data_IF_288381479071
#
_entry.id   IF_288381479071
#
_cell.length_a   1.000
_cell.length_b   1.000
_cell.length_c   1.000
_cell.angle_alpha   90.00
_cell.angle_beta   90.00
_cell.angle_gamma   90.00
#
_symmetry.space_group_name_H-M   'P 1'
#
loop_
_entity.id
_entity.type
_entity.pdbx_description
1 polymer ?
#
# COMPACT_ATOMS: atom_id res chain seq x y z
N UNK A 1 -87.65 4.87 27.36
CA UNK A 1 -87.06 4.23 28.18
C UNK A 1 -85.48 4.28 27.22
N UNK A 2 -84.57 5.04 27.23
CA UNK A 2 -83.56 4.91 27.83
C UNK A 2 -82.53 3.75 26.55
N UNK A 3 -81.67 3.99 25.48
CA UNK A 3 -79.74 4.40 25.87
C UNK A 3 -79.19 3.25 25.68
N UNK A 4 -78.18 3.90 24.80
CA UNK A 4 -77.12 4.40 24.18
C UNK A 4 -76.39 3.80 23.24
N UNK A 5 -75.99 4.98 22.02
CA UNK A 5 -75.00 4.89 21.52
C UNK A 5 -73.75 4.23 21.47
N UNK A 6 -72.92 4.28 19.79
CA UNK A 6 -72.93 4.50 18.80
C UNK A 6 -71.80 4.03 17.82
N UNK A 7 -71.87 3.82 16.49
CA UNK A 7 -71.01 3.99 15.71
C UNK A 7 -69.46 3.55 15.51
N UNK A 8 -68.77 3.28 14.40
CA UNK A 8 -68.58 2.60 13.06
C UNK A 8 -67.41 3.01 12.26
N UNK A 9 -67.22 2.53 11.37
CA UNK A 9 -66.80 2.79 9.85
C UNK A 9 -65.84 3.85 9.80
N UNK A 10 -64.28 3.31 8.76
CA UNK A 10 -64.26 2.10 7.74
C UNK A 10 -64.65 3.49 6.50
N UNK A 11 -63.57 3.69 5.83
CA UNK A 11 -63.16 3.63 4.37
C UNK A 11 -64.26 4.28 3.13
N UNK A 12 -63.37 4.50 2.14
CA UNK A 12 -63.49 4.46 0.54
C UNK A 12 -64.18 5.66 -0.46
N UNK A 13 -62.47 6.08 -1.17
CA UNK A 13 -62.76 6.74 -2.50
C UNK A 13 -63.23 8.10 -2.65
N UNK A 14 -62.55 8.72 -4.26
CA UNK A 14 -61.69 8.19 -5.30
C UNK A 14 -61.57 9.71 -5.95
N UNK A 15 -60.59 9.93 -6.48
CA UNK A 15 -60.34 10.55 -7.77
C UNK A 15 -60.77 12.39 -7.59
N UNK A 16 -60.16 13.16 -8.05
CA UNK A 16 -59.50 14.16 -9.04
C UNK A 16 -58.50 14.92 -9.29
N UNK A 17 -58.55 15.17 -10.41
CA UNK A 17 -56.88 15.57 -11.66
C UNK A 17 -56.40 16.91 -11.38
N UNK A 18 -55.56 16.75 -11.73
CA UNK A 18 -54.45 18.20 -11.80
C UNK A 18 -54.61 19.21 -11.84
N UNK A 19 -54.05 20.27 -10.99
CA UNK A 19 -53.53 22.03 -11.79
C UNK A 19 -52.84 22.12 -11.25
N UNK A 20 -51.43 22.43 -11.81
CA UNK A 20 -49.93 22.63 -11.56
C UNK A 20 -49.83 23.69 -10.41
N UNK A 21 -48.91 23.72 -9.31
CA UNK A 21 -48.03 24.58 -9.59
C UNK A 21 -46.66 23.87 -8.98
N UNK A 22 -45.63 24.23 -9.60
CA UNK A 22 -43.87 23.47 -9.36
C UNK A 22 -43.65 24.10 -8.29
N UNK A 23 -42.64 23.50 -7.33
CA UNK A 23 -42.20 23.70 -6.43
C UNK A 23 -40.50 23.44 -6.94
N UNK A 24 -39.75 24.64 -7.36
CA UNK A 24 -38.80 24.85 -7.61
C UNK A 24 -37.78 24.96 -6.08
N UNK A 25 -37.45 24.07 -5.99
CA UNK A 25 -35.46 24.45 -5.17
C UNK A 25 -35.62 24.61 -4.28
N UNK A 26 -35.49 24.23 -3.10
CA UNK A 26 -34.91 23.93 -2.15
C UNK A 26 -33.66 23.46 -1.38
N UNK A 27 -33.11 22.10 -2.63
CA UNK A 27 -32.16 21.67 -2.61
C UNK A 27 -30.98 21.65 -2.98
N UNK A 28 -30.69 23.27 -3.97
CA UNK A 28 -29.47 23.42 -4.42
C UNK A 28 -28.80 24.94 -3.54
N UNK A 29 -29.28 25.26 -2.73
CA UNK A 29 -28.96 26.32 -2.03
C UNK A 29 -27.77 25.73 -0.97
N UNK A 30 -28.45 24.80 0.16
CA UNK A 30 -28.11 23.82 1.13
C UNK A 30 -26.38 23.11 0.38
N UNK A 31 -26.88 22.53 -1.05
CA UNK A 31 -25.39 22.40 -1.83
C UNK A 31 -24.48 23.02 -1.98
N UNK A 32 -24.98 24.62 -2.39
CA UNK A 32 -23.82 25.53 -2.78
C UNK A 32 -23.30 26.13 -1.50
N UNK A 33 -23.67 26.18 -0.18
CA UNK A 33 -23.21 26.46 0.86
C UNK A 33 -22.69 25.12 1.31
N UNK A 34 -22.45 24.30 1.24
CA UNK A 34 -21.39 22.99 1.54
C UNK A 34 -20.48 23.09 0.66
N UNK A 35 -20.68 23.08 -0.86
CA UNK A 35 -19.31 23.76 -1.46
C UNK A 35 -18.36 24.78 -1.18
N UNK A 36 -19.34 25.55 -0.81
CA UNK A 36 -18.93 27.00 -0.22
C UNK A 36 -17.94 26.80 0.61
N UNK A 37 -18.57 26.02 1.90
CA UNK A 37 -17.52 25.76 3.00
C UNK A 37 -16.05 24.85 3.10
N UNK A 38 -16.45 23.33 1.85
CA UNK A 38 -15.42 23.37 1.79
C UNK A 38 -14.30 23.75 1.18
N UNK A 39 -14.89 24.62 -0.07
CA UNK A 39 -13.84 25.59 -0.77
C UNK A 39 -12.51 25.97 0.54
N UNK A 40 -13.81 26.77 1.33
CA UNK A 40 -13.11 27.61 2.52
C UNK A 40 -11.72 26.69 3.38
N UNK A 41 -12.33 25.66 3.48
CA UNK A 41 -11.43 24.63 4.32
C UNK A 41 -10.47 24.49 3.62
N UNK A 42 -10.53 23.66 2.57
CA UNK A 42 -9.29 24.17 1.71
C UNK A 42 -8.77 24.85 1.48
N UNK A 43 -9.30 25.91 1.38
CA UNK A 43 -8.35 26.82 0.91
C UNK A 43 -7.65 27.39 2.30
N UNK A 44 -8.49 27.58 3.40
CA UNK A 44 -7.29 27.39 5.14
C UNK A 44 -6.60 26.58 5.37
N UNK A 45 -6.12 25.15 4.82
CA UNK A 45 -5.68 24.39 5.14
C UNK A 45 -4.45 24.64 4.56
N UNK A 46 -4.74 25.40 2.84
CA UNK A 46 -3.01 25.31 1.97
C UNK A 46 -2.62 26.75 2.50
N UNK A 47 -3.67 28.09 3.46
CA UNK A 47 -2.55 28.78 3.61
C UNK A 47 -1.93 28.87 4.70
N UNK A 48 -2.31 27.39 6.07
CA UNK A 48 -1.62 27.02 6.85
C UNK A 48 -0.46 26.10 6.61
N UNK A 49 -1.23 25.35 5.34
CA UNK A 49 0.88 24.90 4.81
C UNK A 49 1.77 25.63 4.46
N UNK A 50 1.36 26.63 4.00
CA UNK A 50 2.42 27.75 2.82
C UNK A 50 2.48 28.64 3.88
N UNK A 51 1.74 28.98 5.03
CA UNK A 51 2.83 29.49 6.70
C UNK A 51 3.41 28.41 7.50
N UNK A 52 3.31 27.44 7.59
CA UNK A 52 4.21 26.35 7.58
C UNK A 52 5.35 25.80 6.88
N UNK A 53 5.40 26.24 6.06
CA UNK A 53 6.62 26.06 4.96
C UNK A 53 7.36 27.38 5.31
N UNK A 54 6.89 28.69 5.15
CA UNK A 54 7.43 29.89 5.61
C UNK A 54 8.43 29.43 6.73
N UNK A 55 7.23 29.38 7.46
CA UNK A 55 8.13 29.31 8.85
C UNK A 55 9.08 28.54 9.43
N UNK A 56 8.96 27.64 8.64
CA UNK A 56 9.80 25.93 8.25
C UNK A 56 11.37 26.94 8.10
N UNK A 57 11.48 27.43 6.77
CA UNK A 57 12.17 27.96 6.10
C UNK A 57 13.12 28.80 6.85
N UNK A 58 12.41 29.91 7.24
CA UNK A 58 13.18 31.03 7.97
C UNK A 58 13.55 30.08 9.91
N UNK A 59 13.23 29.48 9.99
CA UNK A 59 13.70 28.62 11.20
C UNK A 59 15.00 27.72 10.65
N UNK A 60 15.29 27.30 9.71
CA UNK A 60 16.31 26.57 8.95
C UNK A 60 17.45 27.83 8.61
N UNK A 61 17.06 28.77 8.24
CA UNK A 61 18.18 30.01 7.73
C UNK A 61 18.83 30.33 8.75
N UNK A 62 17.54 30.52 9.20
CA UNK A 62 18.34 31.42 11.12
C UNK A 62 19.31 29.71 11.80
N UNK A 63 19.38 29.04 11.75
CA UNK A 63 20.14 27.79 11.85
C UNK A 63 21.67 27.93 11.21
N UNK A 64 21.19 29.04 10.41
CA UNK A 64 23.04 28.72 9.13
C UNK A 64 23.53 30.15 9.06
N UNK A 65 24.08 30.48 10.82
CA UNK A 65 24.18 32.14 10.71
C UNK A 65 26.08 32.03 10.51
N UNK A 66 26.43 30.87 9.95
CA UNK A 66 28.11 30.83 9.41
C UNK A 66 27.73 31.24 8.33
N UNK A 67 26.61 30.61 7.37
CA UNK A 67 26.53 30.90 5.79
C UNK A 67 25.75 32.19 5.85
N UNK A 68 24.84 32.81 6.38
CA UNK A 68 23.96 34.42 6.00
C UNK A 68 24.79 35.25 6.75
N UNK A 69 25.58 35.00 7.93
CA UNK A 69 26.21 36.08 8.42
C UNK A 69 25.51 36.52 9.48
N UNK A 70 25.62 37.68 10.02
CA UNK A 70 25.05 38.26 11.44
C UNK A 70 24.03 39.45 10.60
N UNK A 71 24.66 40.19 9.59
CA UNK A 71 23.73 41.62 9.47
C UNK A 71 22.16 41.07 8.57
N UNK A 72 22.88 39.87 7.85
CA UNK A 72 21.64 39.70 6.81
C UNK A 72 20.65 38.87 7.73
N UNK A 73 20.97 38.02 8.88
CA UNK A 73 19.63 37.67 9.96
C UNK A 73 18.86 38.58 10.89
N UNK A 74 19.73 40.06 11.25
CA UNK A 74 19.27 40.69 11.85
C UNK A 74 18.56 41.67 10.82
N UNK A 75 18.87 41.71 9.41
CA UNK A 75 18.02 42.74 8.70
C UNK A 75 16.49 41.36 8.22
N UNK A 76 16.95 40.37 8.08
CA UNK A 76 15.70 39.38 7.79
C UNK A 76 14.67 39.51 9.70
N UNK A 77 15.47 39.57 10.49
CA UNK A 77 14.28 39.94 12.03
C UNK A 77 13.86 41.18 12.01
N UNK A 78 14.33 42.31 11.51
CA UNK A 78 13.49 43.61 10.94
C UNK A 78 12.82 43.52 10.12
N UNK A 79 12.73 42.94 8.94
CA UNK A 79 11.40 42.70 7.83
C UNK A 79 10.50 41.93 8.37
N UNK A 80 10.90 40.94 9.04
CA UNK A 80 9.54 40.22 9.69
C UNK A 80 8.20 40.44 10.64
N UNK A 81 9.25 41.45 11.22
CA UNK A 81 8.65 42.63 12.21
C UNK A 81 7.50 43.48 11.86
N UNK A 82 7.80 43.86 10.27
CA UNK A 82 7.10 44.84 9.50
C UNK A 82 6.09 43.83 8.55
N UNK A 83 6.29 42.93 8.94
CA UNK A 83 5.43 42.07 7.57
C UNK A 83 4.08 42.47 8.23
N UNK A 84 2.99 42.23 7.02
CA UNK A 84 1.77 42.01 7.09
C UNK A 84 1.23 40.91 8.12
N UNK A 85 1.70 39.65 7.89
CA UNK A 85 1.50 38.51 8.44
C UNK A 85 1.58 38.15 9.72
N UNK A 86 2.66 39.29 10.56
CA UNK A 86 2.69 39.31 12.00
C UNK A 86 1.14 39.30 12.78
N UNK A 87 0.29 39.46 12.55
CA UNK A 87 -0.83 39.74 13.50
C UNK A 87 -1.58 38.26 12.94
N UNK A 88 -1.94 37.61 12.18
CA UNK A 88 -2.32 36.01 11.60
C UNK A 88 -2.40 35.19 12.96
N UNK A 89 -2.63 35.45 14.29
CA UNK A 89 -2.92 34.74 15.36
C UNK A 89 -4.13 34.61 16.04
N UNK A 90 -5.45 33.91 15.37
CA UNK A 90 -6.34 33.44 16.02
C UNK A 90 -7.43 34.38 15.25
N UNK A 91 -8.54 33.33 14.36
CA UNK A 91 -9.63 33.37 14.31
C UNK A 91 -10.12 34.67 13.15
N UNK A 92 -10.89 34.18 11.90
CA UNK A 92 -11.02 35.06 11.13
C UNK A 92 -12.44 34.36 10.43
N UNK A 93 -13.50 35.03 10.59
CA UNK A 93 -14.79 35.21 10.36
C UNK A 93 -15.51 34.96 8.96
N UNK A 94 -16.25 35.10 8.18
CA UNK A 94 -16.73 34.71 6.70
C UNK A 94 -16.94 36.15 6.22
N UNK A 95 -16.07 37.36 6.36
CA UNK A 95 -16.35 38.53 5.71
C UNK A 95 -15.15 39.16 5.11
N UNK A 96 -14.10 38.86 5.77
CA UNK A 96 -12.61 39.43 5.22
C UNK A 96 -12.63 39.61 3.95
N UNK A 97 -12.62 38.47 2.97
CA UNK A 97 -11.82 38.08 2.00
C UNK A 97 -12.28 39.63 0.86
N UNK A 98 -13.42 40.13 1.21
CA UNK A 98 -13.92 41.22 -0.25
C UNK A 98 -12.53 42.44 0.18
N UNK A 99 -12.27 42.66 1.45
CA UNK A 99 -11.78 44.02 1.55
C UNK A 99 -10.10 44.23 1.38
N UNK A 100 -9.60 43.17 1.31
CA UNK A 100 -8.25 43.20 1.61
C UNK A 100 -7.29 43.17 0.38
N UNK A 101 -7.96 43.29 -0.89
CA UNK A 101 -6.68 44.03 -2.10
C UNK A 101 -5.99 42.97 -2.31
N UNK A 102 -5.97 41.34 -2.18
CA UNK A 102 -5.17 40.30 -2.26
C UNK A 102 -3.74 40.01 -3.56
N UNK A 103 -4.18 40.84 -4.55
CA UNK A 103 -3.07 41.13 -5.99
C UNK A 103 -1.97 41.37 -5.36
N UNK A 104 -1.92 42.45 -4.58
CA UNK A 104 -0.43 42.76 -3.89
C UNK A 104 0.56 41.81 -3.40
N UNK A 105 -0.52 41.03 -2.30
CA UNK A 105 0.45 39.73 -1.65
C UNK A 105 0.66 38.81 -2.38
N UNK A 106 0.10 38.47 -3.39
CA UNK A 106 0.72 37.41 -4.27
C UNK A 106 1.67 37.66 -5.19
N UNK A 107 1.70 39.32 -5.76
CA UNK A 107 2.66 40.03 -6.59
C UNK A 107 4.07 39.71 -5.55
N UNK A 108 3.65 40.58 -4.10
CA UNK A 108 4.97 40.59 -3.17
C UNK A 108 5.40 39.19 -2.97
N UNK A 109 4.98 38.08 -2.51
CA UNK A 109 5.19 36.42 -2.75
C UNK A 109 6.16 36.04 -3.90
N UNK A 110 5.74 36.52 -4.71
CA UNK A 110 5.85 36.36 -6.46
C UNK A 110 7.53 36.91 -6.45
N UNK A 111 7.60 38.25 -6.65
CA UNK A 111 8.97 39.33 -6.17
C UNK A 111 9.74 38.67 -5.29
N UNK A 112 9.40 38.48 -4.20
CA UNK A 112 10.16 37.80 -2.94
C UNK A 112 11.09 36.68 -3.24
N UNK A 113 10.46 35.38 -3.68
CA UNK A 113 10.62 34.28 -4.89
C UNK A 113 12.02 34.68 -5.80
N UNK A 114 11.38 35.29 -6.68
CA UNK A 114 12.19 35.61 -7.34
C UNK A 114 13.74 36.46 -7.23
N UNK A 115 13.39 37.56 -6.03
CA UNK A 115 14.86 38.08 -5.73
C UNK A 115 15.75 37.15 -4.57
N UNK A 116 14.79 36.37 -4.13
CA UNK A 116 15.41 35.01 -3.14
C UNK A 116 16.46 34.40 -4.34
N UNK A 117 15.80 33.50 -5.37
CA UNK A 117 16.67 33.42 -6.52
C UNK A 117 17.57 34.14 -7.10
N UNK A 118 17.63 35.61 -7.50
CA UNK A 118 18.65 36.21 -7.80
C UNK A 118 19.84 36.26 -6.97
N UNK A 119 19.48 36.50 -5.42
CA UNK A 119 20.51 37.18 -4.80
C UNK A 119 21.42 35.62 -4.19
N UNK A 120 20.68 34.19 -4.22
CA UNK A 120 20.65 33.08 -4.88
C UNK A 120 22.03 33.25 -5.59
N UNK A 121 21.95 33.24 -6.98
CA UNK A 121 22.50 33.18 -8.07
C UNK A 121 23.91 34.25 -7.64
N UNK A 122 23.61 35.47 -7.53
CA UNK A 122 24.39 36.40 -7.67
C UNK A 122 25.70 35.78 -6.52
N UNK A 123 25.34 35.50 -5.56
CA UNK A 123 25.96 35.35 -4.06
C UNK A 123 27.22 33.65 -4.62
N UNK A 124 26.23 33.31 -5.22
CA UNK A 124 26.93 31.69 -5.38
C UNK A 124 28.27 32.31 -6.03
N UNK A 125 27.71 33.32 -7.31
CA UNK A 125 28.69 33.50 -8.49
C UNK A 125 29.61 34.58 -8.02
N UNK A 126 29.80 35.24 -6.86
CA UNK A 126 31.16 36.07 -6.72
C UNK A 126 31.91 35.36 -5.41
N UNK A 127 31.40 34.25 -4.81
CA UNK A 127 31.57 33.19 -3.62
C UNK A 127 32.98 32.47 -4.75
N UNK A 128 32.58 31.84 -6.30
CA UNK A 128 33.68 31.57 -6.84
C UNK A 128 34.77 32.33 -7.60
N UNK A 129 35.08 33.59 -7.29
CA UNK A 129 35.61 33.97 -8.05
C UNK A 129 36.63 34.61 -7.08
N UNK A 130 36.71 34.06 -5.77
CA UNK A 130 37.92 34.23 -4.74
C UNK A 130 39.16 33.20 -4.62
N UNK A 131 40.22 33.31 -5.02
CA UNK A 131 41.06 32.48 -5.24
C UNK A 131 41.41 31.85 -4.01
N UNK A 132 41.41 32.12 -3.03
CA UNK A 132 41.13 31.00 -1.67
C UNK A 132 40.46 30.30 -1.19
N UNK A 133 39.01 30.46 -1.50
CA UNK A 133 38.06 29.37 -1.34
C UNK A 133 37.95 28.00 -2.24
N UNK A 134 38.45 28.08 -3.46
CA UNK A 134 38.91 26.92 -4.66
C UNK A 134 39.78 25.86 -3.96
N UNK A 135 40.85 26.11 -2.94
CA UNK A 135 41.33 24.90 -2.13
C UNK A 135 41.50 23.74 -1.15
N UNK A 136 40.16 25.18 -0.21
CA UNK A 136 39.84 24.22 0.82
C UNK A 136 38.49 23.63 0.91
N UNK A 137 37.40 23.71 0.09
CA UNK A 137 36.24 23.38 -0.65
C UNK A 137 36.49 21.76 -1.40
N UNK A 138 37.77 21.76 -1.76
CA UNK A 138 37.82 20.40 -2.75
C UNK A 138 37.99 19.33 -1.52
N UNK A 139 38.27 19.28 0.04
CA UNK A 139 38.46 18.47 0.45
C UNK A 139 37.51 17.99 1.41
N UNK A 140 36.02 18.59 1.75
CA UNK A 140 35.24 18.53 2.60
C UNK A 140 33.57 18.11 1.54
N UNK A 141 33.55 18.39 0.78
CA UNK A 141 32.67 17.79 -0.44
C UNK A 141 32.50 16.21 -1.05
N UNK A 142 33.67 15.34 -1.17
CA UNK A 142 33.50 14.28 -1.70
C UNK A 142 32.88 13.05 -0.81
N UNK A 143 32.22 13.25 0.60
CA UNK A 143 31.76 12.54 1.14
C UNK A 143 30.26 12.82 1.27
N UNK A 144 29.63 12.85 0.69
CA UNK A 144 28.53 12.28 0.97
C UNK A 144 27.19 12.39 -0.77
N UNK A 145 26.66 11.37 -1.42
CA UNK A 145 25.72 11.16 -2.25
C UNK A 145 26.39 10.82 -3.52
N UNK A 146 26.19 9.66 -3.89
CA UNK A 146 26.00 9.14 -5.56
C UNK A 146 24.82 9.09 -5.99
N UNK A 147 24.52 10.00 -6.98
CA UNK A 147 23.50 9.20 -8.57
C UNK A 147 24.33 8.41 -9.43
N UNK A 148 24.19 7.95 -9.89
CA UNK A 148 24.63 7.08 -10.79
C UNK A 148 25.23 7.36 -12.22
N UNK A 149 25.87 7.90 -12.74
CA UNK A 149 26.85 6.96 -14.13
C UNK A 149 27.90 7.96 -14.90
N UNK A 150 28.81 7.16 -15.07
CA UNK A 150 30.22 6.80 -16.02
C UNK A 150 31.55 7.44 -15.56
N UNK A 151 32.08 5.66 -15.89
CA UNK A 151 33.37 6.24 -16.46
C UNK A 151 34.26 6.52 -15.99
N UNK A 152 35.21 5.56 -15.10
CA UNK A 152 36.46 5.33 -15.09
C UNK A 152 37.95 5.18 -15.89
N UNK A 153 38.18 5.90 -16.32
CA UNK A 153 39.85 6.12 -16.48
C UNK A 153 41.15 6.22 -15.27
N UNK A 154 41.95 5.34 -14.79
CA UNK A 154 43.12 5.44 -14.30
C UNK A 154 43.38 5.12 -12.88
N UNK A 155 43.65 3.75 -12.87
CA UNK A 155 44.39 3.06 -11.85
C UNK A 155 44.35 3.02 -10.34
N UNK A 156 43.98 1.84 -10.02
CA UNK A 156 43.87 1.10 -8.59
C UNK A 156 44.80 1.64 -6.99
N UNK A 157 44.45 1.73 -5.96
CA UNK A 157 45.15 0.95 -4.82
C UNK A 157 44.60 -0.30 -4.47
N UNK A 158 45.06 -0.72 -4.09
CA UNK A 158 45.88 -2.69 -3.41
C UNK A 158 44.62 -2.73 -3.09
N UNK A 159 44.67 -4.61 -2.81
CA UNK A 159 43.65 -5.37 -2.91
C UNK A 159 42.83 -5.54 -1.05
N UNK A 160 41.83 -5.52 -1.15
CA UNK A 160 41.17 -6.19 -0.36
C UNK A 160 40.12 -7.53 -0.38
N UNK A 161 40.16 -8.94 0.47
CA UNK A 161 39.59 -9.81 -0.30
C UNK A 161 38.10 -9.78 -0.91
N UNK A 162 38.17 -10.16 -2.25
CA UNK A 162 36.93 -10.21 -3.00
C UNK A 162 35.31 -10.02 -2.17
N UNK A 163 34.49 -9.32 -1.76
CA UNK A 163 33.66 -9.18 -1.17
C UNK A 163 32.67 -9.31 -3.03
N UNK A 164 32.02 -10.33 -3.29
CA UNK A 164 31.11 -10.46 -4.36
C UNK A 164 30.66 -9.46 -4.84
N UNK A 165 30.85 -9.19 -5.96
CA UNK A 165 30.26 -7.92 -6.91
C UNK A 165 28.32 -8.17 -7.11
N UNK A 166 27.77 -7.62 -6.14
CA UNK A 166 26.54 -7.58 -6.11
C UNK A 166 26.27 -6.60 -7.34
N UNK A 167 25.36 -7.10 -8.45
CA UNK A 167 25.43 -6.68 -9.64
C UNK A 167 24.37 -5.46 -9.61
N UNK A 168 24.08 -4.50 -9.92
CA UNK A 168 23.61 -3.16 -9.52
C UNK A 168 22.11 -3.58 -10.86
N UNK A 169 21.01 -4.27 -9.90
CA UNK A 169 19.44 -4.24 -10.90
C UNK A 169 19.20 -6.19 -11.41
N UNK A 170 19.87 -6.93 -10.17
CA UNK A 170 19.76 -8.19 -10.53
C UNK A 170 18.64 -9.20 -9.53
N UNK A 171 17.93 -10.08 -10.33
CA UNK A 171 16.36 -10.59 -9.96
C UNK A 171 17.33 -10.93 -8.42
N UNK A 172 16.04 -10.14 -7.46
CA UNK A 172 15.69 -10.95 -6.11
C UNK A 172 15.44 -12.39 -5.34
N UNK A 173 15.88 -13.04 -5.87
CA UNK A 173 15.11 -14.96 -5.57
C UNK A 173 15.45 -14.93 -4.00
N UNK A 174 15.55 -15.75 -3.31
CA UNK A 174 15.89 -16.62 -2.04
C UNK A 174 16.27 -16.22 -1.40
N UNK A 175 17.38 -15.14 -2.14
CA UNK A 175 18.95 -14.73 -1.66
C UNK A 175 18.20 -13.18 -1.26
N UNK A 176 17.14 -12.62 -1.73
CA UNK A 176 16.46 -11.61 -1.95
C UNK A 176 15.94 -11.82 -0.42
N UNK A 177 14.78 -12.29 -0.37
CA UNK A 177 13.93 -12.56 0.94
C UNK A 177 15.09 -13.21 2.32
N UNK A 178 15.88 -13.68 2.51
CA UNK A 178 17.06 -13.54 3.20
C UNK A 178 17.68 -12.51 3.83
N UNK A 179 18.14 -11.78 2.64
CA UNK A 179 19.29 -10.77 3.13
C UNK A 179 18.30 -9.44 3.68
N UNK A 180 16.52 -9.58 3.10
CA UNK A 180 15.86 -8.64 3.92
C UNK A 180 15.43 -8.92 5.18
N UNK A 181 15.24 -10.20 5.39
CA UNK A 181 14.97 -11.01 6.89
C UNK A 181 16.45 -10.71 7.88
N UNK A 182 17.30 -10.76 6.95
CA UNK A 182 18.60 -10.31 7.70
C UNK A 182 18.95 -8.61 7.91
N UNK A 183 18.52 -7.92 7.19
CA UNK A 183 18.62 -6.44 7.77
C UNK A 183 17.63 -6.46 8.44
N UNK A 184 16.17 -6.80 8.59
CA UNK A 184 15.12 -6.03 9.49
C UNK A 184 15.99 -6.83 10.85
N UNK A 185 16.39 -7.68 10.80
CA UNK A 185 17.12 -8.45 12.23
C UNK A 185 18.33 -7.51 12.92
N UNK A 186 19.08 -7.16 12.11
CA UNK A 186 19.92 -5.82 12.11
C UNK A 186 19.73 -4.14 12.49
N UNK A 187 19.39 -3.69 11.85
CA UNK A 187 18.65 -2.70 11.82
C UNK A 187 17.52 -2.07 11.88
N UNK A 188 16.49 -3.29 11.74
CA UNK A 188 14.89 -3.21 12.53
C UNK A 188 14.74 -2.54 13.58
N UNK A 189 13.73 -1.58 13.58
CA UNK A 189 13.60 -0.70 15.19
C UNK A 189 12.24 -1.75 15.55
N UNK A 190 12.51 -1.79 17.26
CA UNK A 190 11.44 -2.61 18.18
C UNK A 190 10.49 -1.96 18.30
N UNK A 191 9.30 -2.11 18.23
CA UNK A 191 7.94 -2.03 18.11
C UNK A 191 7.26 -2.92 19.07
N UNK A 192 5.42 -2.20 19.59
CA UNK A 192 4.70 -3.00 20.27
C UNK A 192 3.61 -3.39 18.75
N UNK A 193 2.66 -4.52 19.02
CA UNK A 193 1.85 -4.57 17.83
C UNK A 193 0.06 -5.10 18.87
N UNK A 194 -0.59 -5.13 17.82
CA UNK A 194 -2.08 -5.69 18.21
C UNK A 194 -2.17 -6.88 18.72
N UNK A 195 -0.94 -7.93 18.99
CA UNK A 195 -1.10 -9.27 19.17
C UNK A 195 -0.10 -9.45 20.60
N UNK A 196 0.57 -8.18 20.65
CA UNK A 196 1.57 -7.78 22.44
C UNK A 196 2.74 -9.11 21.98
N UNK A 197 3.40 -9.46 21.15
CA UNK A 197 4.28 -9.93 20.83
C UNK A 197 5.54 -9.63 20.64
N UNK A 198 5.52 -7.93 20.14
CA UNK A 198 6.23 -7.39 19.41
C UNK A 198 6.80 -7.95 18.40
N UNK A 199 7.31 -6.85 17.32
CA UNK A 199 8.03 -6.60 16.31
C UNK A 199 9.45 -6.18 16.09
N UNK A 200 10.46 -6.42 15.78
CA UNK A 200 11.44 -5.91 14.80
C UNK A 200 10.82 -5.30 13.52
N UNK A 201 11.20 -4.23 13.09
CA UNK A 201 10.57 -3.90 11.45
C UNK A 201 11.55 -2.47 11.28
N UNK A 202 11.00 -2.91 9.82
CA UNK A 202 11.47 -1.67 8.83
C UNK A 202 10.03 -1.39 8.05
N UNK A 203 10.09 -0.40 7.02
CA UNK A 203 9.30 0.57 6.62
C UNK A 203 9.73 0.72 4.93
N UNK A 204 9.38 -0.28 4.16
CA UNK A 204 9.62 0.00 2.45
C UNK A 204 10.77 -1.62 2.81
N UNK A 205 10.45 -2.49 1.78
CA UNK A 205 10.94 -3.24 1.11
C UNK A 205 10.46 -3.91 -0.15
N UNK A 206 11.71 -4.57 -0.95
CA UNK A 206 11.42 -4.75 -2.44
C UNK A 206 11.96 -5.88 -2.67
N UNK A 207 11.39 -7.28 -2.89
CA UNK A 207 11.85 -8.34 -3.80
C UNK A 207 11.62 -8.42 -5.00
N UNK A 208 12.14 -8.98 -6.13
CA UNK A 208 11.89 -9.89 -7.06
C UNK A 208 11.77 -11.21 -7.48
N UNK A 209 11.19 -11.91 -8.19
CA UNK A 209 11.31 -13.15 -8.51
C UNK A 209 11.21 -13.47 -9.63
N UNK A 210 11.94 -14.27 -10.39
CA UNK A 210 11.86 -14.66 -11.84
C UNK A 210 11.21 -15.58 -12.00
N UNK A 211 10.11 -16.14 -12.31
CA UNK A 211 9.14 -17.24 -12.79
C UNK A 211 9.43 -18.00 -14.20
N UNK A 212 10.36 -17.67 -14.35
CA UNK A 212 10.71 -17.95 -15.92
C UNK A 212 11.26 -19.68 -15.54
N UNK A 213 10.52 -21.06 -15.88
CA UNK A 213 11.36 -22.11 -15.47
C UNK A 213 11.72 -22.05 -14.13
N UNK A 214 10.94 -21.54 -13.04
CA UNK A 214 11.37 -22.06 -11.21
C UNK A 214 9.74 -21.38 -10.80
N UNK A 215 9.72 -21.87 -9.87
CA UNK A 215 8.74 -21.39 -8.87
C UNK A 215 9.33 -21.03 -7.69
N UNK A 216 8.74 -19.86 -7.46
CA UNK A 216 9.49 -19.08 -5.87
C UNK A 216 8.94 -20.12 -4.36
N UNK A 217 9.12 -21.09 -4.38
CA UNK A 217 8.91 -21.63 -3.13
C UNK A 217 10.19 -21.79 -2.31
N UNK A 218 10.25 -21.13 -1.24
CA UNK A 218 11.47 -21.19 -0.46
C UNK A 218 11.83 -22.66 -0.08
N UNK A 219 13.45 -22.61 -0.36
CA UNK A 219 13.99 -23.95 0.06
C UNK A 219 14.70 -23.62 0.89
N UNK A 220 15.33 -22.74 1.96
CA UNK A 220 15.51 -22.72 3.03
C UNK A 220 14.80 -23.44 4.33
N UNK A 221 13.35 -23.27 4.30
CA UNK A 221 12.50 -23.76 5.27
C UNK A 221 11.60 -24.75 3.83
N UNK A 222 10.85 -25.74 4.31
CA UNK A 222 9.75 -26.08 3.68
C UNK A 222 8.58 -25.19 4.28
N UNK A 223 8.24 -24.89 2.99
CA UNK A 223 6.53 -23.97 2.98
C UNK A 223 6.03 -25.63 2.91
N UNK A 224 4.46 -24.55 2.90
CA UNK A 224 3.02 -25.51 3.35
C UNK A 224 2.54 -25.38 2.23
N UNK A 225 2.46 -25.80 1.10
CA UNK A 225 2.05 -26.12 -0.60
C UNK A 225 0.54 -26.03 -0.37
N UNK A 226 0.08 -27.13 0.38
CA UNK A 226 -1.11 -27.38 0.31
C UNK A 226 -1.92 -26.13 0.10
N UNK A 227 -1.77 -25.43 1.69
CA UNK A 227 -2.28 -24.60 2.18
C UNK A 227 -2.17 -23.29 1.68
N UNK A 228 -0.65 -23.11 0.79
CA UNK A 228 -1.20 -22.01 -0.20
C UNK A 228 -2.38 -21.91 -1.62
N UNK A 229 -2.23 -23.10 -2.01
CA UNK A 229 -2.96 -23.61 -3.18
C UNK A 229 -4.35 -23.40 -2.79
N UNK A 230 -5.04 -24.12 -1.90
CA UNK A 230 -6.40 -24.08 -1.57
C UNK A 230 -6.68 -23.01 -0.91
N UNK A 231 -6.04 -21.71 -0.20
CA UNK A 231 -6.24 -20.51 -0.06
C UNK A 231 -6.12 -20.04 -1.34
N UNK A 232 -5.49 -19.72 -1.96
CA UNK A 232 -5.97 -19.36 -3.47
C UNK A 232 -6.84 -19.54 -4.12
N UNK A 233 -7.41 -20.56 -4.23
CA UNK A 233 -8.64 -21.36 -5.17
C UNK A 233 -9.63 -20.92 -4.40
N UNK A 234 -9.67 -20.73 -3.12
CA UNK A 234 -10.71 -20.51 -2.17
C UNK A 234 -10.87 -18.83 -2.51
N UNK A 235 -10.06 -18.14 -2.51
CA UNK A 235 -10.38 -16.66 -2.72
C UNK A 235 -10.60 -16.18 -3.93
N UNK A 236 -10.36 -16.86 -5.16
CA UNK A 236 -10.72 -17.27 -7.01
C UNK A 236 -11.95 -17.02 -6.51
N UNK A 237 -12.73 -18.57 -5.95
CA UNK A 237 -14.02 -18.50 -5.54
C UNK A 237 -14.75 -17.64 -5.33
N UNK A 238 -14.08 -16.70 -4.47
CA UNK A 238 -14.59 -15.49 -3.55
C UNK A 238 -15.21 -15.55 -2.41
N UNK A 239 -15.07 -16.99 -1.97
CA UNK A 239 -15.42 -17.35 -0.47
C UNK A 239 -14.86 -16.53 0.88
N UNK A 240 -16.01 -16.17 1.61
CA UNK A 240 -15.38 -16.06 2.70
C UNK A 240 -15.36 -16.69 4.00
N UNK A 241 -16.12 -18.06 4.10
CA UNK A 241 -16.20 -18.97 4.68
C UNK A 241 -14.64 -20.21 5.01
N UNK A 242 -14.36 -19.66 6.40
CA UNK A 242 -12.91 -20.30 6.55
C UNK A 242 -13.08 -22.02 6.64
N UNK A 243 -14.30 -22.63 7.33
CA UNK A 243 -14.69 -23.82 7.36
C UNK A 243 -14.56 -24.24 6.14
N UNK A 244 -14.50 -23.96 5.00
CA UNK A 244 -14.36 -24.89 3.42
C UNK A 244 -12.54 -25.24 3.57
N UNK A 245 -11.75 -24.72 3.78
CA UNK A 245 -10.32 -24.66 4.25
C UNK A 245 -10.26 -25.63 5.29
N UNK A 246 -10.78 -25.51 6.10
CA UNK A 246 -10.36 -26.73 7.45
C UNK A 246 -11.06 -27.86 6.72
N UNK A 247 -12.26 -28.06 6.33
CA UNK A 247 -12.64 -29.19 5.70
C UNK A 247 -11.42 -30.15 4.95
N UNK A 248 -10.58 -29.80 4.35
CA UNK A 248 -9.45 -29.67 3.35
C UNK A 248 -8.30 -29.97 4.06
N UNK A 249 -8.57 -29.84 5.56
CA UNK A 249 -6.92 -29.46 6.76
C UNK A 249 -6.33 -28.89 6.38
N UNK A 250 -6.65 -27.71 5.89
CA UNK A 250 -5.90 -26.27 6.13
C UNK A 250 -6.56 -25.33 6.90
N UNK A 251 -5.51 -24.51 7.78
CA UNK A 251 -6.12 -24.23 8.94
C UNK A 251 -5.58 -22.46 9.26
N UNK A 252 -5.13 -22.48 8.37
CA UNK A 252 -4.64 -20.81 8.24
C UNK A 252 -5.22 -19.32 8.77
N UNK A 253 -6.69 -19.82 8.75
CA UNK A 253 -8.01 -19.07 9.52
C UNK A 253 -8.10 -19.41 10.34
N UNK A 254 -8.12 -20.51 10.70
CA UNK A 254 -8.87 -20.97 11.76
C UNK A 254 -9.14 -19.78 13.25
N UNK A 255 -8.01 -19.77 13.44
CA UNK A 255 -8.01 -18.55 14.80
C UNK A 255 -8.64 -17.44 14.11
N UNK A 256 -8.52 -16.73 13.25
CA UNK A 256 -9.21 -15.22 13.04
C UNK A 256 -11.05 -15.66 12.66
N UNK A 257 -11.37 -16.99 12.50
CA UNK A 257 -12.26 -16.91 11.76
C UNK A 257 -13.07 -17.81 13.39
N UNK A 258 -12.78 -17.90 14.48
CA UNK A 258 -13.19 -18.47 15.52
C UNK A 258 -14.25 -17.53 16.41
N UNK A 259 -14.68 -18.43 16.95
CA UNK A 259 -16.07 -17.61 17.52
C UNK A 259 -15.41 -16.41 18.82
N UNK A 260 -14.51 -17.22 19.64
CA UNK A 260 -13.55 -15.80 20.79
C UNK A 260 -13.28 -14.51 19.88
N UNK A 261 -12.81 -15.36 18.33
CA UNK A 261 -12.36 -13.83 18.02
C UNK A 261 -12.86 -12.97 17.52
N UNK A 262 -13.86 -13.33 17.17
CA UNK A 262 -15.28 -13.24 16.28
C UNK A 262 -15.75 -11.84 17.22
N UNK A 263 -16.08 -12.26 18.38
CA UNK A 263 -16.66 -11.41 19.62
C UNK A 263 -15.86 -10.70 20.08
N UNK A 264 -14.43 -11.05 19.85
CA UNK A 264 -13.53 -10.21 20.63
C UNK A 264 -13.28 -8.22 19.83
N UNK A 265 -14.07 -8.70 18.36
CA UNK A 265 -14.34 -7.97 17.23
C UNK A 265 -15.39 -7.22 17.66
N UNK A 266 -16.77 -7.70 18.07
CA UNK A 266 -17.77 -7.70 18.34
C UNK A 266 -18.82 -7.83 17.46
N UNK A 267 -18.16 -8.99 16.62
CA UNK A 267 -18.97 -9.74 16.05
C UNK A 267 -19.74 -10.85 16.66
N UNK A 268 -20.73 -10.45 18.01
CA UNK A 268 -21.34 -11.58 18.26
C UNK A 268 -22.81 -12.32 17.75
N UNK A 269 -23.00 -11.76 16.37
CA UNK A 269 -24.16 -12.28 15.77
C UNK A 269 -24.24 -13.19 13.97
N UNK A 270 -22.35 -12.88 13.79
CA UNK A 270 -21.74 -13.61 12.66
C UNK A 270 -21.63 -15.13 13.01
N UNK A 271 -21.84 -15.58 11.85
CA UNK A 271 -21.73 -17.38 12.40
C UNK A 271 -19.93 -17.37 12.34
N UNK A 272 -19.42 -18.73 13.39
CA UNK A 272 -18.16 -18.85 13.08
C UNK A 272 -17.63 -19.39 11.91
N UNK A 273 -16.82 -18.84 11.87
CA UNK A 273 -15.79 -19.32 10.34
C UNK A 273 -16.27 -18.25 9.36
N UNK A 274 -17.35 -17.28 9.52
CA UNK A 274 -17.41 -16.20 8.38
C UNK A 274 -16.48 -14.87 8.94
N UNK A 275 -15.56 -15.44 8.05
CA UNK A 275 -14.65 -13.80 8.00
C UNK A 275 -14.85 -12.73 7.76
N UNK A 276 -16.48 -12.38 7.34
CA UNK A 276 -16.82 -11.11 6.67
C UNK A 276 -16.17 -10.77 5.49
N UNK A 277 -16.55 -9.42 4.57
CA UNK A 277 -16.24 -9.31 3.26
C UNK A 277 -14.48 -8.90 2.53
N UNK A 278 -13.80 -10.34 3.27
CA UNK A 278 -12.11 -9.96 3.15
C UNK A 278 -11.73 -10.33 1.59
N UNK A 279 -10.48 -11.00 1.22
CA UNK A 279 -9.88 -10.74 0.11
C UNK A 279 -10.87 -11.58 -1.42
N UNK A 280 -11.60 -12.79 -0.93
CA UNK A 280 -11.80 -13.54 -2.52
C UNK A 280 -13.31 -12.58 -2.83
N UNK A 281 -14.24 -11.99 -1.49
CA UNK A 281 -15.44 -11.42 -1.67
C UNK A 281 -14.47 -9.54 -2.46
N UNK A 282 -13.61 -9.43 -1.87
CA UNK A 282 -13.18 -8.04 -2.85
C UNK A 282 -12.84 -8.18 -4.21
N UNK A 283 -12.03 -9.47 -4.39
CA UNK A 283 -12.08 -9.62 -5.85
C UNK A 283 -13.16 -9.86 -6.52
N UNK A 284 -14.01 -10.66 -6.60
CA UNK A 284 -15.20 -11.17 -7.26
C UNK A 284 -16.36 -10.30 -7.08
N UNK A 285 -16.88 -9.43 -5.90
CA UNK A 285 -18.05 -8.18 -5.35
C UNK A 285 -17.28 -7.18 -4.65
N UNK A 286 -16.40 -6.61 -4.96
CA UNK A 286 -15.73 -5.18 -4.83
C UNK A 286 -16.57 -4.59 -4.91
N UNK A 287 -17.71 -3.35 -3.60
CA UNK A 287 -18.53 -2.84 -3.28
C UNK A 287 -20.25 -3.20 -3.03
N UNK A 288 -19.52 -4.51 -2.91
CA UNK A 288 -21.54 -5.14 -2.89
C UNK A 288 -21.71 -5.20 -1.62
N UNK A 289 -22.79 -5.06 -0.82
CA UNK A 289 -22.83 -4.82 0.63
C UNK A 289 -22.99 -6.49 0.94
N UNK A 290 -21.99 -6.20 1.93
CA UNK A 290 -22.08 -7.96 2.65
C UNK A 290 -23.08 -8.27 3.76
N UNK A 291 -23.77 -9.52 3.27
CA UNK A 291 -25.13 -9.98 4.50
C UNK A 291 -24.04 -11.17 5.78
N UNK A 292 -23.82 -12.01 4.50
CA UNK A 292 -23.25 -13.13 5.46
C UNK A 292 -22.15 -14.32 3.96
N UNK A 293 -21.54 -15.35 4.64
CA UNK A 293 -20.78 -15.92 3.93
C UNK A 293 -21.42 -17.02 3.28
N UNK A 294 -22.55 -17.02 3.85
CA UNK A 294 -24.19 -18.14 2.56
C UNK A 294 -24.96 -17.82 1.84
N UNK A 295 -24.71 -16.57 1.55
CA UNK A 295 -25.24 -16.01 0.44
C UNK A 295 -25.24 -15.68 -0.81
N UNK A 296 -25.69 -15.76 -1.36
CA UNK A 296 -25.15 -15.63 -3.46
C UNK A 296 -25.05 -14.05 -3.56
N UNK A 297 -23.72 -13.79 -4.09
CA UNK A 297 -23.52 -12.39 -4.15
C UNK A 297 -23.43 -12.51 -5.96
N UNK A 298 -23.60 -13.54 -6.76
CA UNK A 298 -23.20 -13.43 -8.30
C UNK A 298 -23.81 -12.51 -8.98
N UNK A 299 -23.47 -11.76 -9.43
CA UNK A 299 -23.56 -10.62 -10.44
C UNK A 299 -23.88 -9.14 -9.64
N UNK A 300 -23.40 -9.65 -8.10
CA UNK A 300 -23.30 -8.16 -7.20
C UNK A 300 -21.50 -7.61 -7.27
N UNK A 301 -21.65 -6.47 -7.21
CA UNK A 301 -20.42 -5.64 -6.94
C UNK A 301 -19.57 -5.61 -8.22
N UNK A 302 -18.15 -5.23 -8.27
CA UNK A 302 -17.31 -5.17 -9.70
C UNK A 302 -16.09 -6.75 -9.72
N UNK A 303 -16.67 -7.56 -10.48
CA UNK A 303 -15.45 -8.79 -10.88
C UNK A 303 -13.91 -8.06 -11.07
N UNK A 304 -13.58 -7.93 -10.06
CA UNK A 304 -11.79 -7.37 -10.54
C UNK A 304 -11.22 -8.52 -11.13
N UNK A 305 -11.19 -9.69 -10.50
CA UNK A 305 -10.32 -10.73 -11.29
C UNK A 305 -11.09 -11.00 -12.63
N UNK A 306 -12.11 -11.02 -12.95
CA UNK A 306 -12.14 -10.90 -13.71
C UNK A 306 -12.23 -9.96 -15.15
N UNK A 307 -12.29 -8.63 -14.84
CA UNK A 307 -11.78 -7.33 -15.42
C UNK A 307 -10.52 -7.66 -15.61
N UNK A 308 -9.74 -8.19 -14.90
CA UNK A 308 -8.04 -8.06 -14.77
C UNK A 308 -8.03 -9.22 -16.11
N UNK A 309 -8.46 -10.48 -16.24
CA UNK A 309 -8.89 -11.46 -17.27
C UNK A 309 -9.03 -11.00 -18.89
N UNK A 310 -9.73 -10.09 -18.81
CA UNK A 310 -10.53 -9.40 -19.50
C UNK A 310 -9.99 -8.74 -20.22
N UNK A 311 -8.88 -7.60 -19.17
CA UNK A 311 -8.44 -6.82 -20.08
C UNK A 311 -6.57 -7.57 -20.81
N UNK A 312 -5.86 -8.15 -19.56
CA UNK A 312 -4.94 -8.64 -20.58
C UNK A 312 -5.08 -9.82 -21.81
N UNK A 313 -6.53 -10.02 -21.90
CA UNK A 313 -6.49 -10.93 -23.12
C UNK A 313 -7.15 -9.80 -24.30
N UNK A 314 -7.71 -8.62 -23.91
CA UNK A 314 -8.75 -7.22 -24.99
C UNK A 314 -7.73 -6.19 -25.15
N UNK A 315 -6.73 -6.08 -24.05
CA UNK A 315 -5.82 -5.09 -24.42
C UNK A 315 -4.82 -5.32 -23.28
N UNK A 316 -3.66 -6.24 -23.64
CA UNK A 316 -2.84 -6.35 -22.70
C UNK A 316 -1.40 -5.47 -22.43
N UNK A 317 -2.03 -4.22 -23.25
CA UNK A 317 -0.79 -2.68 -22.76
C UNK A 317 -1.20 -2.17 -21.85
N UNK A 318 -2.29 -2.06 -21.64
CA UNK A 318 -3.28 -1.74 -20.84
C UNK A 318 -2.22 -1.33 -19.32
N UNK A 319 -2.31 -0.27 -18.98
CA UNK A 319 -1.99 0.37 -18.08
C UNK A 319 -2.98 0.43 -16.47
N UNK A 320 -3.66 -0.06 -16.25
CA UNK A 320 -4.70 -0.41 -15.37
C UNK A 320 -5.52 -1.17 -14.94
N UNK A 321 -4.09 -2.74 -14.94
CA UNK A 321 -4.74 -4.18 -14.85
C UNK A 321 -4.47 -4.31 -13.38
N UNK A 322 -5.32 -4.00 -13.02
CA UNK A 322 -4.67 -3.60 -11.11
C UNK A 322 -6.16 -4.31 -10.33
N UNK A 323 -5.88 -5.39 -9.16
CA UNK A 323 -6.88 -5.80 -8.43
C UNK A 323 -6.49 -5.15 -7.22
N UNK A 324 -8.00 -4.80 -6.41
CA UNK A 324 -7.48 -4.25 -5.10
C UNK A 324 -8.21 -5.30 -3.81
N UNK A 325 -7.45 -5.42 -3.16
CA UNK A 325 -8.47 -5.82 -1.63
C UNK A 325 -9.07 -4.57 -0.90
N UNK A 326 -8.23 -3.73 -0.78
CA UNK A 326 -8.36 -2.65 0.44
C UNK A 326 -9.50 -1.26 -0.18
N UNK A 327 -10.54 -2.23 0.65
CA UNK A 327 -12.13 -1.14 0.59
C UNK A 327 -12.20 -0.52 2.05
N UNK A 328 -11.86 0.75 2.04
CA UNK A 328 -12.36 1.75 2.97
C UNK A 328 -13.70 1.51 3.73
N UNK A 329 -14.92 0.84 3.10
CA UNK A 329 -16.18 0.94 3.99
C UNK A 329 -16.08 -0.46 4.47
N UNK A 330 -15.36 -1.34 3.93
CA UNK A 330 -15.80 -2.89 4.30
C UNK A 330 -14.60 -3.04 5.50
N UNK A 331 -13.69 -2.31 5.80
CA UNK A 331 -12.45 -2.72 6.90
C UNK A 331 -13.56 -3.12 8.16
N UNK A 332 -14.04 -2.17 8.75
CA UNK A 332 -14.63 -2.55 10.01
C UNK A 332 -15.42 -4.12 9.88
N UNK A 333 -16.03 -4.80 8.91
CA UNK A 333 -16.87 -5.77 8.82
C UNK A 333 -15.48 -7.09 8.28
N UNK A 334 -14.45 -6.44 8.14
CA UNK A 334 -13.34 -7.86 8.23
C UNK A 334 -13.20 -8.13 9.46
N UNK A 335 -12.97 -9.24 9.23
CA UNK A 335 -11.89 -10.12 10.56
C UNK A 335 -10.99 -9.91 10.70
N UNK A 336 -10.26 -9.86 9.78
CA UNK A 336 -8.76 -8.94 9.35
C UNK A 336 -8.26 -8.44 8.07
N UNK A 337 -7.91 -6.84 8.23
CA UNK A 337 -8.17 -5.98 7.08
C UNK A 337 -6.71 -6.56 6.21
N UNK A 338 -7.01 -6.81 4.69
CA UNK A 338 -6.02 -6.94 3.78
C UNK A 338 -4.44 -6.83 3.77
N UNK A 339 -3.44 -7.89 4.08
CA UNK A 339 -2.29 -7.63 4.10
C UNK A 339 -1.76 -7.28 3.03
N UNK A 340 -1.74 -8.11 1.71
CA UNK A 340 -1.58 -8.08 0.59
C UNK A 340 -2.72 -7.41 -0.20
N UNK A 341 -2.80 -5.67 -0.35
CA UNK A 341 -3.72 -4.98 -0.72
C UNK A 341 -4.33 -4.56 -1.68
N UNK A 342 -2.91 -5.03 -2.92
CA UNK A 342 -3.51 -4.41 -4.35
C UNK A 342 -2.02 -4.83 -5.22
N UNK A 343 -2.57 -5.32 -6.05
CA UNK A 343 -1.62 -6.46 -6.65
C UNK A 343 -1.79 -5.23 -8.37
N UNK A 344 -0.80 -5.41 -9.02
CA UNK A 344 -0.95 -5.05 -10.66
C UNK A 344 0.01 -5.81 -11.54
N UNK A 345 -0.40 -6.01 -12.56
CA UNK A 345 -0.20 -7.23 -13.41
C UNK A 345 0.40 -6.31 -15.48
N UNK A 346 1.19 -6.68 -15.53
CA UNK A 346 2.14 -6.39 -16.53
C UNK A 346 2.16 -7.32 -18.34
N UNK A 347 1.94 -7.24 -19.22
CA UNK A 347 1.85 -7.97 -20.28
C UNK A 347 3.18 -7.50 -21.23
N UNK A 348 4.22 -8.24 -21.36
CA UNK A 348 5.39 -7.45 -22.46
C UNK A 348 6.01 -8.86 -23.25
N UNK A 349 6.54 -8.81 -24.11
CA UNK A 349 7.37 -9.42 -24.95
C UNK A 349 6.32 -11.34 -24.73
N UNK A 350 5.01 -11.38 -24.19
CA UNK A 350 4.42 -12.18 -24.62
C UNK A 350 4.45 -13.10 -23.09
N UNK A 351 4.69 -12.50 -22.29
CA UNK A 351 4.66 -12.78 -20.60
C UNK A 351 4.21 -11.80 -19.65
N UNK A 352 3.57 -12.46 -18.71
CA UNK A 352 2.91 -11.97 -17.72
C UNK A 352 3.56 -11.53 -16.16
N UNK A 353 3.81 -10.55 -16.13
CA UNK A 353 4.55 -9.81 -14.43
C UNK A 353 3.38 -9.66 -13.45
N UNK A 354 3.71 -9.87 -12.42
CA UNK A 354 2.38 -9.18 -11.40
C UNK A 354 3.63 -8.53 -10.00
N UNK A 355 3.21 -7.26 -9.92
CA UNK A 355 3.37 -7.02 -8.75
C UNK A 355 2.54 -6.44 -8.10
N UNK A 356 2.88 -6.77 -6.58
CA UNK A 356 2.20 -7.06 -5.03
C UNK A 356 2.28 -5.66 -4.18
N UNK A 357 1.49 -5.11 -4.07
CA UNK A 357 1.60 -3.97 -2.98
C UNK A 357 1.24 -4.78 -1.21
N UNK A 358 1.97 -5.25 -0.76
CA UNK A 358 1.67 -5.61 0.81
C UNK A 358 1.54 -4.63 1.90
N UNK A 359 1.03 -3.86 3.06
CA UNK A 359 1.10 -3.16 3.49
C UNK A 359 1.78 -3.30 5.06
N UNK A 360 2.04 -5.31 5.29
CA UNK A 360 2.01 -5.80 6.75
C UNK A 360 2.89 -7.10 6.25
N UNK A 361 4.20 -7.19 6.14
CA UNK A 361 4.34 -8.21 5.63
C UNK A 361 4.97 -9.31 7.44
N UNK A 362 4.51 -10.11 7.42
CA UNK A 362 5.52 -10.81 8.76
C UNK A 362 6.58 -12.28 7.79
N UNK A 363 8.10 -11.56 8.03
CA UNK A 363 8.60 -12.43 7.28
C UNK A 363 8.95 -13.75 7.37
N UNK A 364 8.58 -14.05 8.62
CA UNK A 364 8.44 -15.38 9.46
C UNK A 364 7.71 -16.42 8.52
N UNK A 365 6.40 -16.48 8.57
CA UNK A 365 5.10 -17.10 8.21
C UNK A 365 4.37 -16.53 6.96
N UNK A 366 4.35 -14.97 7.13
CA UNK A 366 3.06 -14.31 6.09
C UNK A 366 4.00 -14.52 4.65
N UNK A 367 4.85 -13.49 4.51
CA UNK A 367 5.66 -13.79 3.04
C UNK A 367 5.87 -14.70 2.54
N UNK A 368 6.46 -15.91 2.97
CA UNK A 368 6.73 -16.79 2.31
C UNK A 368 5.89 -17.19 1.49
N UNK A 369 4.70 -17.64 2.03
CA UNK A 369 3.05 -17.73 1.99
C UNK A 369 2.65 -16.66 0.11
N UNK A 370 2.72 -15.38 0.87
CA UNK A 370 2.43 -14.68 -0.09
C UNK A 370 3.34 -14.17 -1.37
N UNK A 371 4.43 -14.59 -1.26
CA UNK A 371 5.54 -15.11 -2.53
C UNK A 371 4.59 -16.27 -3.16
N UNK A 372 4.38 -17.27 -3.16
CA UNK A 372 4.29 -18.40 -3.37
C UNK A 372 2.82 -18.19 -3.95
N UNK A 373 1.65 -17.79 -3.26
CA UNK A 373 0.43 -17.43 -3.67
C UNK A 373 0.07 -16.45 -4.68
N UNK A 374 0.99 -15.31 -4.87
CA UNK A 374 1.12 -14.60 -6.32
C UNK A 374 1.85 -14.77 -6.97
N UNK A 375 2.96 -15.28 -7.03
CA UNK A 375 3.70 -16.32 -8.17
C UNK A 375 2.75 -17.44 -8.63
N UNK A 376 1.93 -17.84 -8.03
CA UNK A 376 0.88 -19.23 -8.32
C UNK A 376 -0.43 -18.35 -9.39
N UNK A 377 -1.02 -17.05 -8.77
CA UNK A 377 -1.64 -16.29 -9.05
C UNK A 377 -1.42 -15.99 -11.00
N UNK A 378 0.03 -15.15 -10.84
CA UNK A 378 0.34 -15.48 -12.25
C UNK A 378 0.55 -16.42 -12.87
N UNK A 379 0.99 -17.55 -12.64
CA UNK A 379 1.02 -18.61 -13.58
C UNK A 379 -0.54 -19.08 -14.37
N UNK A 380 -1.70 -18.70 -13.23
CA UNK A 380 -2.86 -19.59 -13.79
C UNK A 380 -3.13 -18.14 -14.49
N UNK A 381 -3.06 -17.29 -14.31
CA UNK A 381 -3.43 -16.52 -15.17
C UNK A 381 -2.27 -16.06 -16.71
N UNK A 382 -1.52 -16.30 -16.50
CA UNK A 382 -0.85 -16.77 -17.84
C UNK A 382 -1.10 -17.92 -18.23
N UNK A 383 -1.56 -19.07 -18.03
CA UNK A 383 -1.93 -20.12 -18.81
C UNK A 383 -3.65 -20.25 -19.30
N UNK A 384 -4.54 -19.37 -18.62
CA UNK A 384 -5.87 -18.75 -19.43
C UNK A 384 -5.59 -18.05 -20.15
N UNK A 385 -4.56 -16.90 -20.50
CA UNK A 385 -4.73 -16.11 -21.44
C UNK A 385 -3.44 -16.40 -22.34
N UNK A 386 -2.92 -17.35 -22.45
CA UNK A 386 -2.31 -18.45 -23.85
C UNK A 386 -0.48 -17.23 -23.41
N UNK A 387 -0.45 -16.55 -21.90
CA UNK A 387 1.14 -15.65 -22.20
C UNK A 387 1.85 -16.94 -21.07
N UNK A 388 3.00 -16.52 -21.33
CA UNK A 388 4.11 -17.37 -20.18
C UNK A 388 4.30 -16.14 -18.46
N UNK A 389 4.40 -17.00 -17.75
CA UNK A 389 5.11 -16.33 -16.32
C UNK A 389 6.48 -15.53 -16.53
N UNK A 390 6.23 -14.46 -16.09
CA UNK A 390 7.12 -13.59 -16.59
C UNK A 390 8.14 -13.46 -14.74
N UNK A 391 7.72 -11.73 -13.83
CA UNK A 391 8.48 -11.47 -13.16
C UNK A 391 7.03 -11.62 -11.65
N UNK A 392 7.37 -11.98 -11.03
CA UNK A 392 6.53 -11.39 -9.80
C UNK A 392 7.23 -10.77 -8.86
N UNK A 393 6.94 -9.85 -8.32
CA UNK A 393 7.78 -8.38 -7.54
C UNK A 393 7.05 -8.00 -6.40
N UNK A 394 7.27 -8.10 -5.55
CA UNK A 394 6.63 -8.36 -3.75
C UNK A 394 7.31 -7.00 -3.26
N UNK A 395 6.21 -5.66 -3.31
CA UNK A 395 6.36 -4.16 -2.39
C UNK A 395 5.73 -4.76 -0.97
N UNK A 396 6.73 -4.27 0.01
CA UNK A 396 6.41 -4.25 1.47
C UNK A 396 6.65 -2.84 2.24
N UNK A 397 5.04 -2.56 2.65
CA UNK A 397 4.72 -1.43 3.53
C UNK A 397 5.88 -1.70 5.02
N UNK A 398 5.34 -2.51 5.89
CA UNK A 398 5.84 -2.79 7.24
C UNK A 398 6.63 -4.31 7.06
N UNK A 399 7.60 -4.33 7.15
CA UNK A 399 8.50 -5.67 6.69
C UNK A 399 8.82 -5.64 8.31
N UNK A 400 8.29 -6.68 8.62
CA UNK A 400 8.74 -7.22 9.98
C UNK A 400 8.82 -8.46 10.55
N UNK A 401 9.83 -8.44 11.77
CA UNK A 401 10.22 -9.96 12.57
C UNK A 401 8.99 -10.29 13.59
N UNK A 402 8.70 -10.86 14.24
CA UNK A 402 8.04 -10.85 15.22
C UNK A 402 9.16 -11.83 16.31
N UNK A 403 9.07 -11.11 17.30
CA UNK A 403 10.19 -11.53 18.71
C UNK A 403 10.33 -13.03 18.52
N UNK A 404 8.87 -13.73 18.82
CA UNK A 404 9.27 -14.95 19.12
C UNK A 404 9.66 -15.79 17.72
N UNK A 405 10.52 -15.08 16.40
CA UNK A 405 10.44 -15.79 15.08
C UNK A 405 12.05 -15.67 14.54
N UNK A 406 12.70 -14.70 15.87
CA UNK A 406 13.78 -14.15 15.88
C UNK A 406 15.07 -15.69 15.69
N UNK A 407 14.79 -16.31 16.78
CA UNK A 407 15.59 -17.64 16.55
C UNK A 407 15.37 -18.64 15.65
N UNK A 408 13.88 -18.99 15.32
CA UNK A 408 13.76 -19.95 14.39
C UNK A 408 14.15 -19.18 13.02
N UNK A 409 14.23 -17.88 12.50
CA UNK A 409 14.82 -17.22 10.98
C UNK A 409 16.31 -17.31 11.45
N UNK A 410 16.89 -16.89 12.43
CA UNK A 410 18.58 -17.11 12.38
C UNK A 410 18.89 -18.64 12.31
N UNK A 411 18.12 -19.61 12.59
CA UNK A 411 18.11 -20.92 11.74
C UNK A 411 18.28 -20.93 10.74
N UNK A 412 17.14 -20.77 9.68
CA UNK A 412 16.69 -20.37 8.31
C UNK A 412 18.34 -19.41 7.40
N UNK A 413 18.31 -18.82 8.22
CA UNK A 413 19.69 -17.83 7.27
C UNK A 413 21.23 -18.65 7.55
N UNK A 414 21.39 -19.41 8.58
CA UNK A 414 22.35 -20.37 8.20
C UNK A 414 22.36 -21.59 7.02
N UNK A 415 21.16 -21.63 6.43
CA UNK A 415 20.96 -22.66 5.79
C UNK A 415 21.65 -22.22 4.51
N UNK A 416 22.39 -23.23 3.24
CA UNK A 416 22.22 -22.96 1.97
C UNK A 416 21.10 -23.02 0.94
N UNK A 417 20.80 -21.93 0.67
CA UNK A 417 19.68 -21.99 -0.67
C UNK A 417 19.78 -22.88 -1.85
N UNK A 418 18.82 -23.82 -1.99
CA UNK A 418 19.21 -24.71 -3.00
C UNK A 418 17.93 -24.02 -4.03
N UNK A 419 18.38 -25.01 -5.59
CA UNK A 419 17.29 -24.48 -6.72
C UNK A 419 15.91 -24.14 -6.41
N UNK A 420 15.03 -23.61 -6.61
CA UNK A 420 13.78 -23.17 -6.44
C UNK A 420 13.37 -24.04 -7.15
N UNK A 421 11.88 -25.30 -6.94
CA UNK A 421 11.58 -25.82 -8.13
C UNK A 421 10.61 -25.90 -9.16
N UNK A 422 10.00 -26.53 -10.12
CA UNK A 422 9.31 -26.09 -10.95
C UNK A 422 7.96 -26.39 -11.03
N UNK A 423 6.81 -25.39 -11.11
CA UNK A 423 5.25 -25.82 -11.20
C UNK A 423 5.41 -26.06 -12.59
N UNK A 424 4.21 -26.97 -12.69
CA UNK A 424 3.82 -27.87 -13.91
C UNK A 424 2.17 -28.07 -13.76
N UNK A 425 1.21 -27.06 -14.48
CA UNK A 425 0.51 -27.30 -14.87
C UNK A 425 -0.16 -28.81 -15.48
N UNK A 426 -0.99 -29.72 -15.32
CA UNK A 426 -0.91 -30.62 -15.70
C UNK A 426 -2.19 -30.87 -16.72
N UNK A 427 -3.11 -30.13 -16.44
CA UNK A 427 -4.75 -30.39 -17.47
C UNK A 427 -4.69 -28.55 -17.70
N UNK A 428 -4.82 -28.45 -19.05
CA UNK A 428 -5.64 -27.52 -20.03
C UNK A 428 -6.61 -26.38 -19.69
N UNK A 429 -6.71 -25.55 -19.02
CA UNK A 429 -8.04 -25.08 -17.61
C UNK A 429 -8.17 -23.99 -18.89
N UNK A 430 -9.49 -23.37 -18.95
CA UNK A 430 -9.70 -22.91 -19.67
C UNK A 430 -10.24 -21.05 -18.78
N UNK A 431 -10.82 -21.80 -17.66
CA UNK A 431 -11.40 -20.23 -16.70
C UNK A 431 -10.51 -20.78 -16.03
N UNK A 432 -10.62 -19.21 -15.15
CA UNK A 432 -10.13 -19.12 -13.90
C UNK A 432 -10.62 -20.16 -12.49
N UNK A 433 -12.07 -19.87 -12.82
CA UNK A 433 -12.40 -20.86 -11.38
C UNK A 433 -12.38 -22.36 -11.96
N UNK A 434 -12.12 -22.95 -13.05
CA UNK A 434 -12.22 -24.56 -13.63
C UNK A 434 -10.99 -25.08 -12.86
N UNK A 435 -10.19 -24.92 -12.30
CA UNK A 435 -8.69 -24.96 -11.35
C UNK A 435 -9.04 -25.61 -10.29
N UNK A 436 -8.45 -26.95 -10.26
CA UNK A 436 -8.64 -27.51 -8.88
C UNK A 436 -7.19 -27.82 -7.96
N UNK A 437 -6.92 -28.48 -7.36
CA UNK A 437 -5.54 -28.58 -6.58
C UNK A 437 -4.69 -29.59 -6.98
N UNK A 438 -5.63 -30.58 -8.00
CA UNK A 438 -4.80 -31.84 -8.78
C UNK A 438 -4.55 -31.32 -9.79
N UNK A 439 -4.32 -29.65 -10.64
CA UNK A 439 -4.05 -29.83 -11.41
C UNK A 439 -2.79 -29.38 -11.91
N UNK A 440 -2.15 -29.06 -10.56
CA UNK A 440 -0.84 -28.22 -9.48
C UNK A 440 0.38 -29.85 -9.50
N UNK A 441 0.93 -29.62 -10.14
CA UNK A 441 2.59 -30.51 -9.59
C UNK A 441 3.65 -29.41 -9.54
N UNK A 442 4.72 -29.88 -8.02
CA UNK A 442 5.55 -28.79 -8.27
C UNK A 442 6.86 -30.10 -8.12
N UNK A 443 7.43 -29.69 -9.17
CA UNK A 443 8.77 -30.74 -9.42
C UNK A 443 9.78 -30.16 -8.61
N UNK A 444 10.79 -31.34 -8.33
CA UNK A 444 12.44 -30.84 -7.89
C UNK A 444 12.30 -30.44 -6.45
N UNK A 445 11.22 -30.26 -5.49
CA UNK A 445 11.19 -29.44 -4.72
C UNK A 445 12.15 -30.42 -3.34
N UNK A 446 13.04 -29.65 -3.06
CA UNK A 446 14.27 -30.40 -2.01
C UNK A 446 14.55 -29.63 -1.27
N UNK A 447 13.33 -29.15 -0.46
CA UNK A 447 13.67 -28.01 0.64
C UNK A 447 14.37 -28.81 1.65
N UNK A 448 15.18 -27.28 2.75
CA UNK A 448 15.44 -28.06 4.24
C UNK A 448 14.45 -28.62 5.08
N UNK A 449 14.33 -29.07 6.19
CA UNK A 449 13.50 -29.25 7.23
C UNK A 449 12.65 -28.00 7.30
N UNK A 450 11.14 -28.05 7.82
CA UNK A 450 10.68 -27.32 8.46
C UNK A 450 11.15 -26.72 9.70
N UNK A 451 10.60 -25.20 9.90
CA UNK A 451 11.02 -24.37 11.34
C UNK A 451 9.88 -23.84 11.81
N UNK A 452 9.57 -24.74 12.78
CA UNK A 452 8.20 -24.31 13.55
C UNK A 452 8.31 -22.76 14.24
N UNK A 453 7.25 -22.07 13.72
CA UNK A 453 7.12 -20.71 14.55
C UNK A 453 5.68 -20.38 14.12
N UNK A 454 5.32 -19.91 15.63
CA UNK A 454 3.91 -19.63 15.95
C UNK A 454 3.36 -18.72 15.70
N UNK A 455 2.11 -18.34 15.20
CA UNK A 455 1.72 -17.39 14.44
C UNK A 455 1.19 -16.70 15.96
N UNK A 456 1.07 -15.34 15.78
CA UNK A 456 0.55 -14.02 16.34
C UNK A 456 -0.50 -13.84 16.22
N UNK A 457 -1.53 -14.05 17.43
CA UNK A 457 -3.78 -14.16 16.92
C UNK A 457 -3.42 -12.39 18.00
#
# INVERSE_FOLDING_TARGET
MAAQFRTSTACLQSENVAQTKSPQNDDDEDKSDLELLQAEESFSRLLSNISLFYNHGITLVKKMPHVFGHSFLAALDTELQHSPLSGLQGGLTAGFLRTVGLDHILDSMYDFGRNVVQEFSSTVVDVFKEPHFSAKFSSAFLHTMPATSDIHTGERPEERPAAEERTPGGFCDERGYLDQTQYILQHGRRRGDRTGTGVVSVFGAQGRYSLRDQFPLLTTKKVFWKGILEELLWFIKGSTNAKELSEKGVKIWEANGSRQFLDNLGFTDREEGDLGPVYGFQWRHFGAEYSTMNADYTGQGVDQLQNVIDTIQKNPEDRRIIMCAWNPKDLPLMALPPCHALCQFYVCDGELSCQLYQRSGDMGLGVPFNIASYALLTYMIAHITGLKPGDFVHTLGDAHVYVNHIEPLKIQLQREIRPFPKLKILRKVERIDDFRAEDFEICDYNPHPPIKMQMAV
#
